data_IF_055278122209
#
_entry.id   IF_055278122209
#
_cell.length_a   1.000
_cell.length_b   1.000
_cell.length_c   1.000
_cell.angle_alpha   90.00
_cell.angle_beta   90.00
_cell.angle_gamma   90.00
#
_symmetry.space_group_name_H-M   'P 1'
#
loop_
_entity.id
_entity.type
_entity.pdbx_description
1 polymer ?
#
# COMPACT_ATOMS: atom_id res chain seq x y z
N UNK A 1 9.54 -11.30 13.49
CA UNK A 1 10.20 -9.76 12.97
C UNK A 1 10.07 -9.11 14.50
N UNK A 2 11.11 -8.34 14.81
CA UNK A 2 11.23 -6.92 15.05
C UNK A 2 11.78 -6.00 14.65
N UNK A 3 10.98 -4.39 15.02
CA UNK A 3 11.49 -3.74 14.34
C UNK A 3 12.02 -2.56 14.93
N UNK A 4 12.46 -1.61 15.06
CA UNK A 4 12.93 -0.75 16.13
C UNK A 4 12.48 0.70 15.32
N UNK A 5 11.07 1.32 15.83
CA UNK A 5 10.30 2.29 15.29
C UNK A 5 10.56 3.55 16.06
N UNK A 6 11.20 4.39 14.78
CA UNK A 6 11.55 5.74 14.67
C UNK A 6 10.33 6.72 15.57
N UNK A 7 9.85 6.28 16.78
CA UNK A 7 9.10 6.82 17.75
C UNK A 7 8.94 7.18 18.92
N UNK A 8 10.40 6.98 19.74
CA UNK A 8 10.62 7.59 20.49
C UNK A 8 10.16 9.11 20.72
N UNK A 9 10.69 9.54 22.05
CA UNK A 9 10.81 10.91 22.76
C UNK A 9 11.07 12.16 21.84
N UNK A 10 12.53 11.81 21.19
CA UNK A 10 13.24 12.52 20.40
C UNK A 10 12.99 12.08 18.86
N UNK A 11 12.04 12.44 18.03
CA UNK A 11 12.51 12.17 16.32
C UNK A 11 12.60 13.50 16.26
N UNK A 12 13.62 13.98 14.97
CA UNK A 12 13.47 14.78 14.57
C UNK A 12 13.47 15.13 13.19
N UNK A 13 11.94 14.84 12.20
CA UNK A 13 11.92 14.73 10.80
C UNK A 13 11.38 16.15 10.55
N UNK A 14 11.52 16.16 8.95
CA UNK A 14 10.94 17.79 8.24
C UNK A 14 9.86 17.50 7.89
N UNK A 15 9.00 18.72 7.96
CA UNK A 15 7.66 18.59 8.14
C UNK A 15 6.95 18.10 6.55
N UNK A 16 7.73 18.48 5.55
CA UNK A 16 7.66 17.94 4.29
C UNK A 16 7.74 16.51 3.86
N UNK A 17 8.62 15.46 4.73
CA UNK A 17 8.88 14.43 4.48
C UNK A 17 8.14 13.51 6.05
N UNK A 18 7.33 14.46 6.72
CA UNK A 18 6.31 13.63 7.93
C UNK A 18 5.11 13.79 7.00
N UNK A 19 4.65 14.68 6.46
CA UNK A 19 3.66 14.10 5.07
C UNK A 19 3.48 13.23 4.38
N UNK A 20 4.71 12.86 3.56
CA UNK A 20 4.89 11.93 2.71
C UNK A 20 5.00 10.44 3.56
N UNK A 21 5.77 10.42 4.32
CA UNK A 21 5.97 9.15 5.57
C UNK A 21 4.64 8.91 5.95
N UNK A 22 3.69 9.60 6.69
CA UNK A 22 2.39 9.42 6.74
C UNK A 22 1.35 8.38 5.69
N UNK A 23 1.53 9.83 4.59
CA UNK A 23 0.60 8.68 3.54
C UNK A 23 0.96 7.45 3.44
N UNK A 24 1.75 7.15 2.76
CA UNK A 24 3.06 6.01 3.05
C UNK A 24 2.35 5.40 3.95
N UNK A 25 2.14 5.10 5.12
CA UNK A 25 2.08 4.65 6.43
C UNK A 25 0.75 4.35 6.74
N UNK A 26 -0.57 5.38 6.28
CA UNK A 26 -1.83 4.89 6.21
C UNK A 26 -2.22 4.04 5.11
N UNK A 27 -1.43 4.15 3.68
CA UNK A 27 -2.06 3.38 2.85
C UNK A 27 -1.08 1.51 3.18
N UNK A 28 -0.10 2.09 4.00
CA UNK A 28 0.49 0.45 4.04
C UNK A 28 -0.50 -0.13 5.33
N UNK A 29 -0.82 0.98 6.25
CA UNK A 29 -1.56 0.09 7.45
C UNK A 29 -3.43 -0.57 6.90
N UNK A 30 -3.80 1.01 5.89
CA UNK A 30 -5.20 0.57 5.39
C UNK A 30 -4.95 -0.94 4.27
N UNK A 31 -3.85 -0.82 3.76
CA UNK A 31 -4.17 -2.25 2.55
C UNK A 31 -3.62 -3.24 3.53
N UNK A 32 -2.29 -3.64 4.95
CA UNK A 32 -2.08 -4.38 5.10
C UNK A 32 -3.02 -5.09 6.25
N UNK A 33 -4.02 -4.25 6.41
CA UNK A 33 -5.05 -4.18 7.94
C UNK A 33 -4.48 -4.50 9.29
N UNK A 34 -2.80 -3.54 9.40
CA UNK A 34 -2.21 -3.90 10.60
C UNK A 34 -1.63 -2.52 10.98
N UNK A 35 -1.74 -2.00 12.00
CA UNK A 35 -1.08 -0.87 12.58
C UNK A 35 0.69 -0.68 12.60
N UNK A 36 1.44 -0.03 11.61
CA UNK A 36 2.47 0.24 11.16
C UNK A 36 2.91 1.35 11.61
N UNK A 37 3.75 1.99 13.17
CA UNK A 37 3.77 2.86 13.13
C UNK A 37 5.12 3.46 12.69
N UNK A 38 6.54 2.36 11.95
CA UNK A 38 7.55 3.18 10.76
C UNK A 38 7.74 1.73 10.40
N UNK A 39 7.32 1.91 9.27
CA UNK A 39 6.97 1.29 7.49
C UNK A 39 8.93 1.46 7.77
N UNK A 40 9.60 2.52 7.42
CA UNK A 40 10.78 2.44 6.91
C UNK A 40 12.29 2.62 7.98
N UNK A 41 11.52 2.00 8.95
CA UNK A 41 12.75 1.60 9.78
C UNK A 41 13.95 0.83 9.58
N UNK A 42 15.12 0.80 9.32
CA UNK A 42 16.19 -0.29 8.74
C UNK A 42 16.23 -0.83 10.03
N UNK A 43 16.40 -0.51 11.00
CA UNK A 43 16.92 -1.27 12.11
C UNK A 43 15.70 -2.51 12.53
N UNK A 44 16.40 -3.39 11.91
CA UNK A 44 15.13 -4.87 12.50
C UNK A 44 16.40 -6.57 12.83
N UNK A 45 15.46 -6.79 13.25
CA UNK A 45 16.23 -8.40 13.41
C UNK A 45 14.98 -9.04 12.77
N UNK A 46 14.98 -9.92 11.99
CA UNK A 46 14.25 -11.42 11.25
C UNK A 46 14.74 -12.69 10.74
N UNK A 47 14.17 -13.85 11.10
CA UNK A 47 14.69 -15.07 10.73
C UNK A 47 14.91 -14.68 9.19
N UNK A 48 16.21 -15.57 8.76
CA UNK A 48 16.54 -16.10 7.05
C UNK A 48 15.98 -16.45 6.22
N UNK A 49 15.07 -17.71 7.37
CA UNK A 49 14.50 -18.57 6.16
C UNK A 49 12.98 -18.08 6.13
N UNK A 50 12.51 -16.73 6.91
CA UNK A 50 11.74 -16.03 6.34
C UNK A 50 11.82 -15.65 5.22
N UNK A 51 12.62 -14.65 5.38
CA UNK A 51 12.91 -13.47 4.91
C UNK A 51 13.28 -14.06 3.09
N UNK A 52 13.91 -15.15 3.36
CA UNK A 52 14.23 -16.15 1.81
C UNK A 52 13.13 -16.23 1.16
N UNK A 53 11.81 -16.54 1.43
CA UNK A 53 10.54 -17.29 1.66
C UNK A 53 9.97 -15.74 0.45
N UNK A 54 10.47 -14.48 0.54
CA UNK A 54 10.06 -13.47 -0.20
C UNK A 54 11.24 -13.24 -1.13
N UNK A 55 12.16 -13.71 -1.25
CA UNK A 55 13.15 -13.27 -2.33
C UNK A 55 13.11 -12.67 -3.07
N UNK A 56 12.28 -13.55 -4.28
CA UNK A 56 11.62 -12.80 -5.08
C UNK A 56 10.60 -11.58 -5.61
N UNK A 57 9.85 -11.39 -4.54
CA UNK A 57 9.59 -10.10 -4.43
C UNK A 57 10.29 -8.64 -3.88
N UNK A 58 11.77 -9.04 -3.72
CA UNK A 58 12.06 -7.99 -3.52
C UNK A 58 13.05 -6.90 -4.66
N UNK A 59 12.67 -5.75 -4.45
CA UNK A 59 13.44 -5.04 -5.36
C UNK A 59 15.04 -4.81 -5.88
N UNK A 60 15.34 -4.32 -7.06
CA UNK A 60 17.05 -4.86 -6.83
C UNK A 60 17.20 -3.58 -6.12
N UNK A 61 17.01 -2.53 -5.86
CA UNK A 61 17.42 -1.73 -5.17
C UNK A 61 16.71 -1.15 -3.37
N UNK A 62 15.92 0.46 -3.80
CA UNK A 62 15.36 0.79 -2.50
C UNK A 62 14.45 -0.22 -2.20
N UNK A 63 14.06 -0.09 -1.05
CA UNK A 63 12.79 -0.54 -0.51
C UNK A 63 12.71 -2.27 -0.05
N UNK A 64 13.76 -2.84 0.18
CA UNK A 64 13.90 -4.17 0.80
C UNK A 64 12.91 -3.84 2.53
N UNK A 65 13.16 -3.07 3.43
CA UNK A 65 12.81 -2.81 4.20
C UNK A 65 10.91 -2.63 4.51
N UNK A 66 10.44 -2.23 3.58
CA UNK A 66 8.84 -1.94 3.07
C UNK A 66 8.50 -3.11 2.82
N UNK A 67 9.17 -3.45 1.52
CA UNK A 67 9.06 -4.98 1.46
C UNK A 67 8.59 -6.26 2.30
N UNK A 68 10.43 -6.10 2.77
CA UNK A 68 9.60 -7.62 3.63
C UNK A 68 8.61 -7.27 5.10
N UNK A 69 8.49 -6.03 5.15
CA UNK A 69 7.81 -5.83 6.90
C UNK A 69 5.97 -5.98 6.20
N UNK A 70 5.72 -5.63 4.52
CA UNK A 70 4.72 -5.77 4.17
C UNK A 70 4.46 -7.14 4.02
N UNK A 71 4.86 -8.04 3.39
CA UNK A 71 4.89 -9.49 3.31
C UNK A 71 5.06 -10.29 4.15
N UNK A 72 5.81 -9.92 5.43
CA UNK A 72 5.50 -10.64 7.05
C UNK A 72 4.35 -9.78 7.20
N UNK A 73 3.32 -9.10 7.06
CA UNK A 73 2.32 -8.86 7.80
C UNK A 73 1.62 -8.78 6.79
N UNK A 74 1.40 -9.78 5.80
CA UNK A 74 0.32 -9.28 4.64
C UNK A 74 -0.07 -11.15 5.04
N UNK A 75 1.09 -11.62 5.20
CA UNK A 75 1.20 -13.37 5.79
C UNK A 75 1.01 -13.67 6.97
N UNK A 76 0.76 -12.94 7.94
CA UNK A 76 0.11 -13.18 9.48
C UNK A 76 1.44 -14.00 10.11
N UNK A 77 2.74 -13.36 9.54
CA UNK A 77 3.62 -13.15 10.48
C UNK A 77 4.00 -12.50 11.52
N UNK A 78 4.31 -13.18 12.71
CA UNK A 78 4.15 -12.00 14.20
C UNK A 78 5.07 -10.81 13.85
N UNK A 79 4.91 -9.38 13.61
CA UNK A 79 5.88 -8.56 13.79
C UNK A 79 5.77 -7.43 14.71
N UNK A 80 6.97 -7.50 15.61
CA UNK A 80 6.59 -6.63 16.74
C UNK A 80 7.26 -4.70 16.41
N UNK A 81 7.20 -4.11 17.25
CA UNK A 81 7.51 -2.87 16.51
C UNK A 81 7.96 -2.53 18.42
N UNK A 82 9.50 -2.03 18.35
CA UNK A 82 9.80 -1.42 19.62
C UNK A 82 10.41 0.54 19.48
N UNK A 83 9.90 0.82 20.40
CA UNK A 83 10.41 2.25 19.88
C UNK A 83 11.52 3.01 20.37
N UNK A 84 12.43 3.50 19.43
CA UNK A 84 14.00 4.06 19.18
C UNK A 84 13.72 5.16 19.06
N UNK A 85 15.11 5.86 19.69
CA UNK A 85 15.09 7.13 19.80
C UNK A 85 15.93 7.63 18.36
N UNK A 86 15.64 8.53 17.85
CA UNK A 86 16.37 8.81 16.20
C UNK A 86 16.98 10.24 16.00
N UNK A 87 17.96 10.21 15.83
CA UNK A 87 18.63 11.67 16.37
C UNK A 87 19.31 11.97 14.63
N UNK A 88 19.11 13.44 14.32
CA UNK A 88 19.68 14.20 12.87
C UNK A 88 20.30 13.41 13.02
N UNK A 89 20.66 13.12 11.42
CA UNK A 89 21.31 12.65 10.43
C UNK A 89 22.68 13.38 10.23
N UNK A 90 23.66 13.39 10.15
CA UNK A 90 25.23 14.23 9.68
C UNK A 90 25.01 13.55 8.31
N UNK A 91 25.09 14.26 7.29
CA UNK A 91 25.08 14.62 6.42
C UNK A 91 23.56 14.48 5.34
N UNK A 92 24.26 14.51 4.03
CA UNK A 92 22.95 14.67 3.23
C UNK A 92 22.31 13.42 2.43
N UNK A 93 21.54 13.00 2.43
CA UNK A 93 20.05 12.27 2.32
C UNK A 93 20.23 11.53 0.47
N UNK A 94 20.54 10.63 0.17
CA UNK A 94 20.39 10.61 -0.91
C UNK A 94 18.98 9.96 -2.13
N UNK A 95 17.96 10.08 -0.74
CA UNK A 95 16.40 9.83 -1.43
C UNK A 95 16.18 11.33 -1.94
N UNK A 96 15.36 11.39 -2.73
CA UNK A 96 14.87 12.17 -3.90
C UNK A 96 13.37 11.44 -3.29
N UNK A 97 12.63 12.89 -2.67
CA UNK A 97 11.09 13.18 -1.81
C UNK A 97 10.35 12.46 -3.34
N UNK A 98 10.33 13.07 -4.32
CA UNK A 98 9.05 13.01 -5.78
C UNK A 98 9.56 11.49 -5.99
N UNK A 99 10.29 11.41 -6.69
CA UNK A 99 10.77 9.99 -7.59
C UNK A 99 10.50 8.78 -6.33
N UNK A 100 11.34 8.64 -5.18
CA UNK A 100 10.97 7.88 -4.15
C UNK A 100 10.05 7.96 -3.53
N UNK A 101 9.08 8.09 -3.29
CA UNK A 101 7.47 8.50 -2.67
C UNK A 101 6.64 7.78 -4.22
N UNK A 102 6.82 7.94 -5.20
CA UNK A 102 6.07 7.18 -6.28
C UNK A 102 6.68 5.54 -6.22
N UNK A 103 7.94 5.68 -6.17
CA UNK A 103 8.42 4.49 -6.07
C UNK A 103 7.88 3.61 -5.06
N UNK A 104 7.86 4.20 -3.54
CA UNK A 104 7.34 2.97 -2.37
C UNK A 104 5.78 3.18 -2.86
N UNK A 105 4.59 4.18 -3.50
CA UNK A 105 4.16 4.09 -3.48
C UNK A 105 3.21 2.58 -4.24
N UNK A 106 3.95 2.54 -5.58
CA UNK A 106 3.90 1.85 -6.46
C UNK A 106 4.08 0.32 -5.71
N UNK A 107 5.19 0.59 -4.51
CA UNK A 107 5.58 -1.14 -4.31
C UNK A 107 4.71 -1.44 -3.10
N UNK A 108 4.16 -0.41 -2.85
CA UNK A 108 3.13 -0.85 -1.76
C UNK A 108 1.82 -1.57 -2.73
N UNK A 109 1.64 -0.94 -3.34
CA UNK A 109 0.26 -1.09 -3.99
C UNK A 109 0.85 -2.58 -4.98
N UNK A 110 1.63 -2.71 -5.38
CA UNK A 110 2.37 -4.25 -5.90
C UNK A 110 2.53 -4.95 -4.68
N UNK A 111 2.79 -5.33 -3.46
CA UNK A 111 2.69 -6.16 -2.35
C UNK A 111 1.35 -6.79 -2.29
N UNK A 112 0.86 -5.37 -2.03
CA UNK A 112 -0.68 -5.88 -1.29
C UNK A 112 -1.76 -6.21 -2.38
N UNK A 113 -1.16 -5.76 -3.78
CA UNK A 113 -2.20 -6.49 -4.53
C UNK A 113 -1.39 -8.12 -4.92
N UNK A 114 -0.63 -8.45 -4.93
CA UNK A 114 -0.45 -9.92 -4.68
C UNK A 114 -0.48 -10.76 -3.89
N UNK A 115 -0.70 -10.24 -2.54
CA UNK A 115 -1.52 -10.65 -1.27
C UNK A 115 -3.00 -10.52 -0.48
N UNK A 116 -3.41 -9.27 -1.15
CA UNK A 116 -4.69 -9.43 -0.70
C UNK A 116 -5.08 -7.98 -2.05
N UNK A 117 -5.20 -8.38 -3.02
CA UNK A 117 -5.99 -7.81 -4.40
C UNK A 117 -7.14 -7.29 -4.06
N UNK A 118 -7.84 -7.55 -3.44
CA UNK A 118 -9.48 -6.82 -2.90
C UNK A 118 -9.31 -5.95 -2.48
N UNK A 119 -8.38 -5.62 -1.38
CA UNK A 119 -7.80 -4.24 -1.01
C UNK A 119 -7.16 -3.14 -2.03
N UNK A 120 -6.92 -3.44 -2.75
CA UNK A 120 -6.38 -2.57 -3.58
C UNK A 120 -7.41 -2.30 -4.72
N UNK A 121 -8.39 -3.36 -5.51
CA UNK A 121 -8.96 -3.26 -7.04
C UNK A 121 -10.36 -2.89 -6.25
N UNK A 122 -11.05 -3.35 -4.59
CA UNK A 122 -12.34 -2.86 -4.72
C UNK A 122 -12.80 -1.48 -4.61
N UNK A 123 -11.65 -0.45 -3.65
CA UNK A 123 -11.96 0.92 -3.27
C UNK A 123 -12.51 1.44 -4.93
N UNK A 124 -11.35 1.69 -5.43
CA UNK A 124 -11.77 2.66 -7.13
C UNK A 124 -12.75 1.85 -7.89
N UNK A 125 -13.20 0.47 -7.89
CA UNK A 125 -14.13 -0.20 -8.65
C UNK A 125 -15.89 0.51 -7.67
N UNK A 126 -15.81 0.72 -6.37
CA UNK A 126 -16.90 0.97 -6.04
C UNK A 126 -16.81 2.52 -6.09
N UNK A 127 -15.95 3.07 -6.09
CA UNK A 127 -16.28 4.62 -6.02
C UNK A 127 -16.48 5.43 -7.98
N UNK A 128 -15.42 4.25 -8.92
CA UNK A 128 -16.35 4.57 -9.97
C UNK A 128 -17.75 4.32 -10.38
N UNK A 129 -17.96 2.97 -9.99
CA UNK A 129 -19.63 1.88 -9.85
C UNK A 129 -20.38 3.43 -9.09
N UNK A 130 -19.88 4.32 -7.97
CA UNK A 130 -21.15 5.32 -7.47
C UNK A 130 -20.87 6.50 -8.44
N UNK A 131 -19.79 6.65 -8.88
CA UNK A 131 -19.96 8.38 -9.65
C UNK A 131 -20.43 8.09 -10.71
N UNK A 132 -20.40 6.88 -11.40
CA UNK A 132 -21.09 6.17 -12.92
C UNK A 132 -22.77 6.43 -12.46
N UNK A 133 -23.19 5.97 -11.14
CA UNK A 133 -24.20 5.50 -10.96
C UNK A 133 -24.99 7.37 -10.74
N UNK A 134 -24.78 8.41 -10.25
CA UNK A 134 -24.50 9.26 -9.69
C UNK A 134 -24.73 9.96 -11.27
N UNK A 135 -23.73 9.91 -11.65
CA UNK A 135 -23.42 11.06 -12.86
C UNK A 135 -24.89 10.35 -13.76
N UNK A 136 -25.17 9.16 -14.13
CA UNK A 136 -26.34 8.43 -14.92
C UNK A 136 -27.84 9.05 -14.21
N UNK A 137 -27.59 9.21 -13.03
CA UNK A 137 -29.15 9.86 -12.53
C UNK A 137 -29.17 11.18 -12.40
N UNK A 138 -28.17 11.79 -12.73
CA UNK A 138 -28.33 13.33 -13.11
C UNK A 138 -28.48 13.56 -15.19
N UNK A 139 -27.63 12.71 -15.45
CA UNK A 139 -28.33 12.67 -16.92
C UNK A 139 -29.80 12.16 -17.07
N UNK A 140 -30.36 11.49 -16.27
CA UNK A 140 -31.42 11.17 -16.63
C UNK A 140 -32.51 11.72 -16.16
N UNK A 141 -32.36 12.55 -14.72
CA UNK A 141 -33.18 13.76 -14.40
C UNK A 141 -32.74 14.70 -15.74
N UNK A 142 -32.13 15.35 -16.17
CA UNK A 142 -31.88 17.05 -16.86
C UNK A 142 -32.37 16.05 -18.25
N UNK A 143 -31.62 15.35 -18.60
CA UNK A 143 -32.14 15.15 -20.56
C UNK A 143 -33.39 14.01 -20.90
N UNK A 144 -33.35 12.94 -19.76
CA UNK A 144 -34.13 11.56 -19.76
C UNK A 144 -33.21 10.23 -20.91
N UNK A 145 -31.80 10.90 -20.84
CA UNK A 145 -31.09 9.64 -21.70
C UNK A 145 -29.91 9.58 -20.49
N UNK A 146 -29.45 7.96 -20.84
CA UNK A 146 -28.35 8.07 -20.12
C UNK A 146 -26.64 8.35 -20.76
N UNK A 147 -26.16 9.45 -20.44
CA UNK A 147 -24.92 10.20 -21.19
C UNK A 147 -23.58 9.31 -21.19
N UNK A 148 -23.28 8.47 -22.18
CA UNK A 148 -21.81 8.04 -22.53
C UNK A 148 -20.73 7.58 -21.21
N UNK A 149 -20.46 8.77 -20.90
CA UNK A 149 -19.72 9.08 -19.34
C UNK A 149 -20.30 8.11 -18.62
N UNK A 150 -21.46 7.78 -17.96
CA UNK A 150 -22.02 7.56 -17.10
C UNK A 150 -21.92 5.88 -16.93
N UNK A 151 -22.39 5.44 -18.49
CA UNK A 151 -22.14 3.93 -18.65
C UNK A 151 -20.49 3.52 -18.76
N UNK A 152 -19.61 4.20 -19.23
CA UNK A 152 -18.99 3.98 -19.11
C UNK A 152 -17.55 3.64 -18.03
N UNK A 153 -17.77 4.78 -16.96
CA UNK A 153 -17.66 4.28 -15.68
C UNK A 153 -18.06 3.44 -14.85
N UNK A 154 -19.24 3.16 -15.05
CA UNK A 154 -20.02 2.08 -13.95
C UNK A 154 -19.25 0.67 -15.00
N UNK A 155 -19.38 0.68 -16.19
CA UNK A 155 -18.55 -0.51 -16.62
C UNK A 155 -17.32 -0.98 -16.32
N UNK A 156 -16.18 0.21 -16.28
CA UNK A 156 -14.88 0.56 -16.16
C UNK A 156 -14.59 -0.21 -14.63
N UNK A 157 -15.68 0.27 -13.78
CA UNK A 157 -15.99 -0.23 -12.46
C UNK A 157 -16.13 -1.58 -11.71
N UNK A 158 -17.14 -1.97 -12.99
CA UNK A 158 -17.26 -3.78 -12.81
C UNK A 158 -16.22 -4.51 -13.08
N UNK A 159 -15.63 -3.90 -14.23
CA UNK A 159 -14.50 -4.78 -14.90
C UNK A 159 -13.39 -4.59 -14.13
N UNK A 160 -12.95 -3.53 -13.25
CA UNK A 160 -11.92 -3.36 -12.44
C UNK A 160 -12.67 -4.56 -11.25
N UNK A 161 -13.58 -4.26 -10.45
CA UNK A 161 -14.01 -5.30 -9.49
C UNK A 161 -13.71 -7.01 -9.67
N UNK A 162 -13.91 -7.02 -11.39
CA UNK A 162 -13.85 -8.46 -11.64
C UNK A 162 -12.41 -8.97 -11.85
N UNK A 163 -11.31 -8.03 -12.37
CA UNK A 163 -10.14 -8.55 -12.52
C UNK A 163 -9.35 -8.59 -10.68
N UNK A 164 -10.18 -7.65 -9.46
CA UNK A 164 -9.89 -7.65 -8.22
C UNK A 164 -10.28 -9.22 -7.76
N UNK A 165 -11.48 -9.86 -7.99
CA UNK A 165 -11.96 -11.36 -7.91
C UNK A 165 -10.91 -11.78 -8.29
N UNK A 166 -10.42 -11.81 -9.63
CA UNK A 166 -9.94 -12.82 -10.56
C UNK A 166 -8.26 -13.13 -9.77
N UNK A 167 -7.79 -11.82 -9.53
CA UNK A 167 -6.82 -11.72 -8.82
C UNK A 167 -6.79 -12.67 -7.82
N UNK A 168 -7.50 -12.09 -6.77
CA UNK A 168 -7.86 -12.94 -5.58
C UNK A 168 -7.93 -14.36 -5.30
N UNK A 169 -8.77 -15.25 -6.51
CA UNK A 169 -8.81 -16.54 -7.12
C UNK A 169 -7.38 -17.15 -7.02
N UNK A 170 -6.79 -16.55 -8.20
CA UNK A 170 -5.11 -17.00 -8.49
C UNK A 170 -4.32 -16.69 -6.91
N UNK A 171 -4.69 -16.00 -6.33
CA UNK A 171 -3.96 -15.89 -4.93
C UNK A 171 -4.03 -16.92 -3.98
N UNK A 172 -5.83 -17.18 -3.98
CA UNK A 172 -5.92 -18.21 -2.75
C UNK A 172 -5.33 -19.79 -3.78
N UNK A 173 -5.99 -20.20 -4.72
CA UNK A 173 -5.41 -21.23 -5.55
C UNK A 173 -3.92 -21.14 -5.54
N UNK A 174 -3.00 -20.60 -5.58
CA UNK A 174 -1.50 -20.52 -5.55
C UNK A 174 -1.29 -21.03 -3.41
N UNK A 175 -2.27 -20.48 -2.80
CA UNK A 175 -1.94 -21.19 -1.15
C UNK A 175 -2.31 -22.81 -1.11
N UNK A 176 -2.97 -23.55 -2.11
CA UNK A 176 -3.69 -24.78 -1.53
C UNK A 176 -2.11 -25.61 -2.44
#
# INVERSE_FOLDING_TARGET
>A
MVIGARTGDLVKIPFLRRLGKWILTQLAEYLSRQKIPDLNSGFRIFRKDVAMRFFAMYPDGFSFTTTITLAMLTNHYRVKFLPINYHKRVGKSSINPVRDFLNFTILIIRICACFKPLYVFVPPALLLIALGILKGAIDYSQHHYLGGLSITMTLTGIQTLFIGLLADLIDQRMKL
#
